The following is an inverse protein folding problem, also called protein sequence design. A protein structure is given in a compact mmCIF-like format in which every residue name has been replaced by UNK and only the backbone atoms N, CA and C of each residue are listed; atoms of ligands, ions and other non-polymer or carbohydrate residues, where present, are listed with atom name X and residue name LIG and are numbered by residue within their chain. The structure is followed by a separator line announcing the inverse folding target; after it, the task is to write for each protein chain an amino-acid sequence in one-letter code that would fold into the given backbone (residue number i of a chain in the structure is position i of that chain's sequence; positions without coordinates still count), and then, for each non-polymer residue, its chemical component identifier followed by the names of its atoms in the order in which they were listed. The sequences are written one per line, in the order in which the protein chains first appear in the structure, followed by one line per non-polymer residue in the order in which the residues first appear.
data_IF_249377002273
#
_entry.id   IF_249377002273
#
_cell.length_a   1.000
_cell.length_b   1.000
_cell.length_c   1.000
_cell.angle_alpha   90.00
_cell.angle_beta   90.00
_cell.angle_gamma   90.00
#
_symmetry.space_group_name_H-M   'P 1'
#
loop_
_entity.id
_entity.type
_entity.pdbx_description
1 polymer ?
#
# COMPACT_ATOMS: atom_id res chain seq x y z
N UNK A 1 28.23 14.82 -28.57
CA UNK A 1 27.06 14.01 -27.87
C UNK A 1 26.74 15.22 -26.74
N UNK A 2 25.29 15.50 -26.67
CA UNK A 2 25.19 16.69 -25.97
C UNK A 2 24.16 16.10 -25.28
N UNK A 3 24.03 15.70 -23.65
CA UNK A 3 22.94 15.51 -23.21
C UNK A 3 22.42 16.89 -22.57
N UNK A 4 20.60 16.69 -22.82
CA UNK A 4 19.65 17.61 -22.49
C UNK A 4 19.52 17.09 -21.17
N UNK A 5 19.95 18.05 -19.88
CA UNK A 5 19.34 18.17 -18.79
C UNK A 5 17.66 18.34 -18.62
N UNK A 6 17.10 17.52 -17.84
CA UNK A 6 15.94 17.95 -17.60
C UNK A 6 15.99 17.99 -16.08
N UNK A 7 15.99 19.47 -15.80
CA UNK A 7 15.75 19.77 -14.24
C UNK A 7 13.95 19.15 -13.48
N UNK A 8 14.55 18.05 -12.90
CA UNK A 8 13.03 17.52 -12.00
C UNK A 8 12.51 18.99 -10.82
N UNK A 9 11.53 20.09 -11.73
CA UNK A 9 11.29 21.09 -10.73
C UNK A 9 11.03 20.84 -9.58
N UNK A 10 11.57 21.32 -8.20
CA UNK A 10 11.35 20.99 -7.22
C UNK A 10 10.44 21.94 -6.34
N UNK A 11 9.56 22.34 -6.86
CA UNK A 11 8.58 22.95 -6.47
C UNK A 11 7.56 22.35 -5.28
N UNK A 12 7.87 21.51 -4.56
CA UNK A 12 6.82 21.07 -3.38
C UNK A 12 7.62 20.16 -2.53
N UNK A 13 7.41 20.22 -1.55
CA UNK A 13 8.04 19.49 -0.61
C UNK A 13 7.72 17.90 -0.92
N UNK A 14 8.56 16.63 -0.55
CA UNK A 14 8.31 15.42 -0.55
C UNK A 14 6.71 15.14 0.36
N UNK A 15 6.26 14.54 -0.18
CA UNK A 15 4.80 13.63 0.64
C UNK A 15 4.28 12.47 0.19
N UNK A 16 3.56 11.71 0.99
CA UNK A 16 3.13 11.00 0.41
C UNK A 16 1.33 10.92 0.12
N UNK A 17 0.84 12.32 0.18
CA UNK A 17 -0.32 12.34 0.40
C UNK A 17 -0.75 11.97 -1.21
N UNK A 18 -0.04 12.31 -2.09
CA UNK A 18 -0.67 12.22 -3.78
C UNK A 18 -1.33 10.85 -3.61
N UNK A 19 0.07 10.06 -3.37
CA UNK A 19 0.06 8.33 -3.26
C UNK A 19 -0.87 7.58 -2.75
N UNK A 20 -1.37 8.38 -0.84
CA UNK A 20 -2.29 8.03 -0.05
C UNK A 20 -3.76 8.35 -1.39
N UNK A 21 -3.78 9.08 -1.42
CA UNK A 21 -5.21 9.75 -2.61
C UNK A 21 -5.03 8.73 -3.43
N UNK A 22 -4.29 8.41 -4.10
CA UNK A 22 -4.57 7.60 -5.21
C UNK A 22 -5.17 6.16 -4.75
N UNK A 23 -4.37 5.55 -3.88
CA UNK A 23 -4.59 4.23 -3.74
C UNK A 23 -5.57 4.33 -2.33
N UNK A 24 -6.48 5.03 -1.87
CA UNK A 24 -6.96 4.50 -0.39
C UNK A 24 -8.29 4.27 -1.04
N UNK A 25 -8.98 3.84 -1.92
CA UNK A 25 -10.12 3.13 -2.37
C UNK A 25 -9.30 1.32 -2.29
N UNK A 26 -8.60 1.12 -2.71
CA UNK A 26 -7.54 0.14 -2.94
C UNK A 26 -7.65 -0.69 -1.18
N UNK A 27 -6.60 0.53 -0.81
CA UNK A 27 -6.65 0.15 0.85
C UNK A 27 -7.23 -0.31 1.50
N UNK A 28 -8.17 0.40 1.57
CA UNK A 28 -9.70 -0.30 2.40
C UNK A 28 -9.64 -1.87 2.14
N UNK A 29 -9.91 -2.23 0.82
CA UNK A 29 -9.88 -3.85 -0.03
C UNK A 29 -8.56 -4.52 1.19
N UNK A 30 -7.50 -4.04 0.46
CA UNK A 30 -5.97 -4.42 1.67
C UNK A 30 -6.27 -4.54 2.64
N UNK A 31 -6.76 -3.80 3.62
CA UNK A 31 -7.15 -3.68 4.99
C UNK A 31 -8.39 -5.21 5.65
N UNK A 32 -9.48 -4.87 4.64
CA UNK A 32 -9.68 -6.04 4.48
C UNK A 32 -9.34 -7.51 4.91
N UNK A 33 -8.43 -7.62 3.34
CA UNK A 33 -7.99 -8.91 3.53
C UNK A 33 -7.36 -9.15 4.66
N UNK A 34 -6.17 -8.16 5.23
CA UNK A 34 -5.25 -8.60 6.25
C UNK A 34 -6.25 -8.25 7.27
N UNK A 35 -7.39 -8.48 7.76
CA UNK A 35 -8.22 -8.52 8.62
C UNK A 35 -9.25 -10.21 8.46
N UNK A 36 -9.43 -10.32 7.34
CA UNK A 36 -10.14 -11.62 6.84
C UNK A 36 -8.84 -12.63 7.25
N UNK A 37 -7.52 -12.73 7.11
CA UNK A 37 -6.35 -13.40 7.10
C UNK A 37 -5.53 -13.92 8.18
N UNK A 38 -5.43 -12.65 9.20
CA UNK A 38 -5.33 -12.70 10.65
C UNK A 38 -6.38 -13.66 11.59
N UNK A 39 -7.24 -14.09 11.45
CA UNK A 39 -8.17 -15.03 11.95
C UNK A 39 -7.33 -15.96 12.45
N UNK A 40 -7.15 -16.66 13.73
CA UNK A 40 -6.49 -18.07 14.11
C UNK A 40 -7.15 -18.75 15.36
N UNK A 41 -7.06 -20.28 15.55
CA UNK A 41 -7.65 -20.93 16.68
C UNK A 41 -7.01 -20.59 18.04
N UNK A 42 -5.41 -19.91 17.84
CA UNK A 42 -4.64 -20.01 18.79
C UNK A 42 -4.97 -18.24 19.03
N UNK A 43 -5.76 -18.04 20.11
CA UNK A 43 -5.94 -16.38 20.65
C UNK A 43 -5.32 -15.70 20.43
N UNK A 44 -3.91 -15.80 21.10
CA UNK A 44 -2.83 -14.84 20.73
C UNK A 44 -1.88 -14.81 19.60
N UNK A 45 -2.51 -14.88 18.74
CA UNK A 45 -2.02 -14.59 17.20
C UNK A 45 -2.59 -13.35 17.20
N UNK A 46 -4.40 -13.47 16.56
CA UNK A 46 -4.64 -12.03 16.27
C UNK A 46 -4.87 -11.09 17.42
N UNK A 47 -4.70 -11.50 18.73
CA UNK A 47 -4.23 -10.02 19.65
C UNK A 47 -2.98 -9.35 19.02
N UNK A 48 -1.85 -10.45 18.73
CA UNK A 48 -0.75 -9.54 18.83
C UNK A 48 -0.51 -9.16 17.33
N UNK A 49 -1.21 -9.43 16.67
CA UNK A 49 -1.75 -8.94 14.85
C UNK A 49 -2.05 -7.72 15.31
N UNK A 50 -3.13 -7.39 15.51
CA UNK A 50 -4.16 -6.50 15.82
C UNK A 50 -3.21 -5.02 16.86
N UNK A 51 -2.40 -5.84 17.82
CA UNK A 51 -1.87 -4.24 18.40
C UNK A 51 -0.92 -3.89 17.40
N UNK A 52 0.04 -4.64 16.35
CA UNK A 52 0.88 -4.22 15.84
C UNK A 52 0.38 -3.33 14.63
N UNK A 53 -0.75 -4.04 13.88
CA UNK A 53 -1.39 -3.25 12.77
C UNK A 53 -1.84 -1.84 13.64
N UNK A 54 -2.32 -1.93 14.88
CA UNK A 54 -3.02 -0.44 15.40
C UNK A 54 -2.08 0.56 15.71
N UNK A 55 -0.85 -0.16 15.93
CA UNK A 55 0.36 0.50 16.61
C UNK A 55 0.78 1.43 14.92
N UNK A 56 0.22 0.98 13.82
CA UNK A 56 0.42 1.92 12.65
C UNK A 56 1.50 1.74 12.28
N UNK A 57 1.66 2.59 10.64
CA UNK A 57 2.71 2.68 9.78
C UNK A 57 2.73 3.33 8.73
N UNK A 58 3.45 4.02 7.77
CA UNK A 58 2.89 4.46 6.39
C UNK A 58 2.54 3.30 5.85
N UNK A 59 2.77 2.12 5.86
CA UNK A 59 2.04 1.36 4.51
C UNK A 59 2.65 0.96 3.51
N UNK A 60 3.62 1.92 3.20
CA UNK A 60 4.46 2.40 1.94
C UNK A 60 4.38 1.33 0.77
N UNK A 61 4.86 -0.22 1.32
CA UNK A 61 4.78 -1.34 0.72
C UNK A 61 4.03 -1.84 -0.05
N UNK A 62 2.55 -1.72 0.64
CA UNK A 62 0.98 -2.39 -0.18
C UNK A 62 0.73 -1.12 -0.63
N UNK A 63 0.71 0.27 -0.08
CA UNK A 63 0.81 1.40 -1.33
C UNK A 63 1.82 1.27 -2.98
N UNK A 64 2.90 1.42 -2.99
CA UNK A 64 3.05 0.55 -3.84
C UNK A 64 2.90 -0.03 -4.95
N UNK A 65 2.74 -1.27 -4.31
CA UNK A 65 2.19 -2.84 -4.51
C UNK A 65 0.36 -2.12 -5.34
N UNK A 66 0.04 -1.36 -4.74
CA UNK A 66 -1.27 -0.52 -5.90
C UNK A 66 -1.06 0.06 -6.38
N UNK A 67 -0.46 0.89 -6.38
CA UNK A 67 0.08 2.47 -7.38
C UNK A 67 0.30 1.39 -8.91
N UNK A 68 1.68 0.57 -8.62
CA UNK A 68 2.36 -0.51 -9.74
C UNK A 68 0.81 -1.19 -10.28
N UNK A 69 -0.24 -1.65 -9.81
CA UNK A 69 -1.62 -2.50 -10.25
C UNK A 69 -1.93 -1.38 -11.10
N UNK A 70 -2.64 0.01 -10.77
CA UNK A 70 -3.18 0.91 -11.52
C UNK A 70 -2.22 1.52 -12.64
N UNK A 71 -0.99 1.68 -12.41
CA UNK A 71 0.13 1.79 -13.32
C UNK A 71 -0.02 0.64 -14.19
N UNK A 72 -0.38 -0.29 -14.38
CA UNK A 72 -0.60 -1.17 -15.51
C UNK A 72 -1.80 -1.90 -15.89
N UNK A 73 -2.56 -0.66 -15.55
CA UNK A 73 -4.11 -0.93 -15.77
C UNK A 73 -4.35 -2.12 -15.65
N UNK A 74 -3.87 -3.16 -14.25
CA UNK A 74 -4.83 -4.03 -13.83
C UNK A 74 -6.09 -4.64 -13.66
N UNK A 75 -7.10 -5.12 -14.42
CA UNK A 75 -8.16 -5.42 -14.93
C UNK A 75 -8.53 -6.22 -13.45
N UNK A 76 -8.17 -6.99 -12.62
CA UNK A 76 -8.27 -7.86 -11.56
C UNK A 76 -8.63 -7.21 -10.05
N UNK A 77 -8.30 -8.16 -9.37
CA UNK A 77 -8.74 -8.06 -7.65
C UNK A 77 -7.44 -8.55 -7.28
N UNK A 78 -7.01 -8.99 -8.01
CA UNK A 78 -5.79 -10.03 -6.98
C UNK A 78 -4.53 -8.75 -6.65
N UNK A 79 -4.43 -7.94 -6.71
CA UNK A 79 -3.29 -7.12 -6.34
C UNK A 79 -3.64 -6.75 -4.95
N UNK A 80 -4.49 -6.86 -4.18
CA UNK A 80 -5.25 -6.48 -3.50
C UNK A 80 -4.81 -7.37 -2.27
N UNK A 81 -4.81 -9.22 -2.54
CA UNK A 81 -3.94 -10.12 -1.85
C UNK A 81 -2.60 -10.04 -2.07
N UNK A 82 -2.04 -9.58 -3.36
CA UNK A 82 -0.70 -9.18 -2.99
C UNK A 82 -0.15 -8.16 -2.23
N UNK A 83 -0.96 -6.81 -2.19
CA UNK A 83 -0.38 -5.98 -1.45
C UNK A 83 -0.83 -6.29 0.14
N UNK A 84 -1.47 -7.54 0.56
CA UNK A 84 -1.65 -7.38 2.02
C UNK A 84 -0.60 -8.18 2.71
N UNK A 85 0.27 -9.20 1.55
CA UNK A 85 1.04 -10.21 1.90
C UNK A 85 2.82 -9.78 1.77
N UNK A 86 2.77 -8.25 1.64
CA UNK A 86 4.12 -7.21 1.40
C UNK A 86 4.30 -6.28 2.44
#
# INVERSE_FOLDING_TARGET
MTATLIPIRQGRPPSLDALMALVASDMHAVNRVILDRMQSQVPLIPELAGHLIAGGGKRMRPMLTLACARLLEYPGTRHHMLAAAV
#
